data_IF_543581414677
#
_entry.id   IF_543581414677
#
_cell.length_a   1.000
_cell.length_b   1.000
_cell.length_c   1.000
_cell.angle_alpha   90.00
_cell.angle_beta   90.00
_cell.angle_gamma   90.00
#
_symmetry.space_group_name_H-M   'P 1'
#
loop_
_entity.id
_entity.type
_entity.pdbx_description
1 polymer ?
#
# COMPACT_ATOMS: atom_id res chain seq x y z
N UNK A 1 1.09 1.35 -21.08
CA UNK A 1 0.98 0.29 -20.03
C UNK A 1 2.47 0.14 -20.27
N UNK A 2 3.73 0.91 -20.56
CA UNK A 2 5.07 0.81 -19.80
C UNK A 2 5.11 1.56 -18.76
N UNK A 3 4.52 2.72 -19.52
CA UNK A 3 3.98 3.83 -18.21
C UNK A 3 3.87 3.70 -16.99
N UNK A 4 2.41 3.05 -16.96
CA UNK A 4 1.38 2.15 -16.26
C UNK A 4 2.40 1.45 -14.96
N UNK A 5 3.30 0.10 -15.99
CA UNK A 5 4.28 -0.29 -15.06
C UNK A 5 4.89 0.17 -14.24
N UNK A 6 5.91 1.16 -14.92
CA UNK A 6 6.71 1.56 -14.34
C UNK A 6 6.32 2.65 -12.89
N UNK A 7 4.80 3.29 -13.30
CA UNK A 7 4.45 3.94 -12.19
C UNK A 7 4.12 3.18 -11.00
N UNK A 8 3.54 1.79 -11.39
CA UNK A 8 3.29 0.80 -9.94
C UNK A 8 4.05 0.01 -9.43
N UNK A 9 5.48 0.10 -10.26
CA UNK A 9 6.94 -0.62 -9.65
C UNK A 9 7.21 0.93 -8.99
N UNK A 10 7.38 1.93 -8.88
CA UNK A 10 7.75 2.95 -8.35
C UNK A 10 7.01 3.80 -7.27
N UNK A 11 5.55 3.42 -7.67
CA UNK A 11 4.96 3.66 -6.32
C UNK A 11 4.52 2.76 -5.45
N UNK A 12 5.01 1.60 -5.66
CA UNK A 12 4.62 0.07 -4.79
C UNK A 12 5.70 0.50 -3.90
N UNK A 13 7.14 0.62 -4.26
CA UNK A 13 8.60 0.33 -3.58
C UNK A 13 8.26 1.57 -2.55
N UNK A 14 7.93 2.89 -3.01
CA UNK A 14 7.44 4.17 -2.25
C UNK A 14 7.12 3.96 -0.92
N UNK A 15 5.60 3.48 -1.57
CA UNK A 15 4.56 3.17 -0.95
C UNK A 15 5.19 2.59 0.65
N UNK A 16 5.76 1.22 -0.11
CA UNK A 16 6.40 0.48 1.07
C UNK A 16 7.51 0.95 2.06
N UNK A 17 8.11 2.28 1.84
CA UNK A 17 9.03 3.04 2.55
C UNK A 17 7.82 3.41 4.21
N UNK A 18 6.95 3.49 3.67
CA UNK A 18 5.68 4.18 4.78
C UNK A 18 5.79 3.19 6.08
N UNK A 19 6.26 3.53 6.72
CA UNK A 19 6.24 2.21 8.27
C UNK A 19 4.67 1.60 8.55
N UNK A 20 3.77 2.30 8.43
CA UNK A 20 2.79 1.77 9.13
C UNK A 20 2.39 0.06 8.66
N UNK A 21 2.97 -0.24 7.45
CA UNK A 21 2.87 -1.74 6.98
C UNK A 21 3.46 -2.25 7.61
N UNK A 22 4.68 -1.69 8.18
CA UNK A 22 5.99 -3.06 8.19
C UNK A 22 6.61 -2.75 10.06
N UNK A 23 6.58 -1.16 10.48
CA UNK A 23 7.04 -1.33 11.65
C UNK A 23 6.15 -2.24 12.77
N UNK A 24 5.06 -1.46 13.40
CA UNK A 24 4.25 -2.23 13.78
C UNK A 24 4.30 -3.85 14.19
N UNK A 25 4.73 -4.61 12.89
CA UNK A 25 5.29 -5.95 13.30
C UNK A 25 6.52 -6.17 13.86
N UNK A 26 7.55 -5.60 13.17
CA UNK A 26 8.90 -5.29 13.68
C UNK A 26 8.69 -4.88 14.97
N UNK A 27 7.89 -3.75 15.87
CA UNK A 27 7.94 -3.79 16.91
C UNK A 27 6.81 -4.96 18.37
N UNK A 28 6.46 -5.62 17.49
CA UNK A 28 5.83 -6.88 18.00
C UNK A 28 6.72 -7.88 18.31
N UNK A 29 7.40 -8.44 17.06
CA UNK A 29 8.37 -9.06 16.83
C UNK A 29 9.41 -8.96 18.14
N UNK A 30 10.02 -7.44 18.33
CA UNK A 30 11.04 -7.68 19.47
C UNK A 30 10.34 -7.50 20.35
N UNK A 31 9.26 -7.37 20.97
CA UNK A 31 8.85 -7.63 22.33
C UNK A 31 8.08 -9.24 22.54
N UNK A 32 8.01 -9.64 21.63
CA UNK A 32 7.81 -11.06 21.95
C UNK A 32 8.68 -12.33 21.50
N UNK A 33 10.15 -11.51 21.09
CA UNK A 33 11.57 -12.15 21.09
C UNK A 33 11.55 -13.00 20.02
N UNK A 34 10.47 -12.62 19.12
CA UNK A 34 10.78 -13.82 17.59
C UNK A 34 11.76 -14.49 16.55
N UNK A 35 12.02 -15.34 16.42
CA UNK A 35 13.42 -15.52 15.76
C UNK A 35 13.11 -15.32 14.09
N UNK A 36 14.29 -14.93 13.90
CA UNK A 36 13.93 -14.43 12.20
C UNK A 36 12.89 -15.56 10.95
N UNK A 37 13.44 -16.68 11.03
CA UNK A 37 12.00 -17.63 10.37
C UNK A 37 11.32 -17.51 10.35
N UNK A 38 10.27 -16.47 11.50
CA UNK A 38 9.62 -16.73 12.15
C UNK A 38 8.75 -15.33 11.68
N UNK A 39 9.12 -14.35 11.46
CA UNK A 39 9.44 -12.78 11.61
C UNK A 39 8.79 -12.95 10.29
N UNK A 40 9.89 -13.75 9.38
CA UNK A 40 9.59 -13.80 7.96
C UNK A 40 8.62 -14.41 7.17
N UNK A 41 7.90 -15.69 7.98
CA UNK A 41 6.91 -16.45 7.56
C UNK A 41 5.49 -15.10 8.41
N UNK A 42 5.67 -14.44 8.89
CA UNK A 42 4.13 -13.88 9.38
C UNK A 42 4.48 -12.34 8.74
N UNK A 43 5.20 -12.02 8.35
CA UNK A 43 5.78 -10.92 7.18
C UNK A 43 5.21 -11.24 6.01
N UNK A 44 5.49 -12.21 5.41
CA UNK A 44 5.36 -12.40 4.13
C UNK A 44 3.70 -13.43 3.97
N UNK A 45 2.89 -13.68 5.40
CA UNK A 45 1.44 -14.15 4.88
C UNK A 45 0.27 -12.34 5.65
N UNK A 46 1.39 -11.16 5.97
CA UNK A 46 0.67 -10.19 6.44
C UNK A 46 0.66 -9.44 4.44
N UNK A 47 1.94 -9.25 4.46
CA UNK A 47 2.13 -9.02 2.84
C UNK A 47 0.81 -9.48 1.66
N UNK A 48 0.97 -10.95 1.78
CA UNK A 48 -0.05 -11.53 0.67
C UNK A 48 -1.55 -11.43 1.42
N UNK A 49 -1.62 -11.04 2.32
CA UNK A 49 -3.42 -10.17 2.91
C UNK A 49 -3.23 -8.97 2.36
N UNK A 50 -2.22 -8.14 2.44
CA UNK A 50 -2.75 -6.59 1.65
C UNK A 50 -2.67 -6.64 0.48
N UNK A 51 -1.86 -7.29 -0.16
CA UNK A 51 -1.62 -7.93 -1.85
C UNK A 51 -3.22 -8.18 -2.04
N UNK A 52 -3.51 -9.27 -1.52
CA UNK A 52 -5.23 -10.20 -1.90
C UNK A 52 -6.10 -8.99 -1.77
N UNK A 53 -6.37 -7.61 -0.52
CA UNK A 53 -7.24 -7.30 -0.62
C UNK A 53 -7.06 -5.85 -1.84
N UNK A 54 -5.66 -5.47 -1.96
CA UNK A 54 -5.68 -4.16 -3.07
C UNK A 54 -6.11 -5.37 -4.49
N UNK A 55 -5.48 -6.42 -4.84
CA UNK A 55 -5.91 -7.03 -6.26
C UNK A 55 -6.92 -7.17 -5.90
N UNK A 56 -7.76 -8.03 -5.02
CA UNK A 56 -9.65 -8.19 -5.14
C UNK A 56 -9.64 -6.79 -5.76
N UNK A 57 -10.11 -5.60 -5.01
CA UNK A 57 -10.50 -4.34 -5.86
C UNK A 57 -10.28 -4.03 -6.97
N UNK A 58 -8.82 -4.08 -6.96
CA UNK A 58 -7.87 -3.63 -8.23
C UNK A 58 -8.66 -4.34 -9.55
N UNK A 59 -9.10 -5.86 -9.26
CA UNK A 59 -9.48 -6.56 -10.61
C UNK A 59 -11.19 -5.83 -10.51
N UNK A 60 -11.91 -5.83 -9.65
CA UNK A 60 -13.21 -5.08 -9.80
C UNK A 60 -13.20 -3.93 -10.86
N UNK A 61 -12.00 -2.60 -10.24
CA UNK A 61 -11.91 -1.67 -11.01
C UNK A 61 -11.56 -1.67 -12.44
N UNK A 62 -10.61 -2.55 -12.50
CA UNK A 62 -9.91 -2.54 -13.94
C UNK A 62 -11.30 -3.20 -14.76
N UNK A 63 -12.14 -4.18 -14.11
CA UNK A 63 -13.47 -5.14 -14.97
C UNK A 63 -14.46 -3.54 -15.41
N UNK A 64 -14.72 -2.73 -14.22
CA UNK A 64 -14.78 -1.24 -14.42
C UNK A 64 -14.54 -0.52 -15.71
N UNK A 65 -13.73 -0.63 -15.71
CA UNK A 65 -12.21 0.82 -16.50
C UNK A 65 -12.38 -0.34 -17.73
N UNK A 66 -12.69 -1.28 -18.39
CA UNK A 66 -12.87 -2.60 -19.45
C UNK A 66 -14.10 -1.80 -20.16
N UNK A 67 -15.10 -1.68 -19.09
CA UNK A 67 -16.15 -1.23 -19.80
C UNK A 67 -16.68 0.20 -19.80
N UNK A 68 -15.89 1.33 -19.11
CA UNK A 68 -15.99 2.05 -19.38
C UNK A 68 -15.59 2.76 -20.40
N UNK A 69 -14.10 2.40 -20.83
CA UNK A 69 -13.34 2.67 -22.30
C UNK A 69 -13.73 1.97 -23.23
N UNK A 70 -14.66 1.08 -23.49
CA UNK A 70 -15.66 0.88 -24.84
C UNK A 70 -16.59 1.39 -25.31
N UNK A 71 -16.93 2.91 -24.29
CA UNK A 71 -18.19 4.07 -24.83
C UNK A 71 -17.18 5.29 -24.59
N UNK A 72 -16.23 5.49 -23.57
CA UNK A 72 -15.73 6.66 -23.52
C UNK A 72 -14.58 6.74 -22.92
N UNK A 73 -13.69 6.45 -24.18
CA UNK A 73 -11.70 6.57 -24.47
C UNK A 73 -11.26 7.79 -23.42
N UNK A 74 -11.75 8.75 -24.23
CA UNK A 74 -11.54 10.30 -23.60
C UNK A 74 -11.36 10.71 -22.11
N UNK A 75 -12.52 9.86 -21.58
CA UNK A 75 -13.02 10.30 -20.33
C UNK A 75 -12.30 9.18 -19.16
N UNK A 76 -11.93 8.30 -19.41
CA UNK A 76 -10.96 7.40 -18.65
C UNK A 76 -9.45 7.90 -17.89
N UNK A 77 -9.13 7.99 -19.47
CA UNK A 77 -7.73 8.95 -19.36
C UNK A 77 -7.45 10.08 -18.47
N UNK A 78 -8.74 11.05 -18.44
CA UNK A 78 -8.85 12.39 -17.59
C UNK A 78 -9.33 11.82 -16.20
N UNK A 79 -9.93 10.76 -15.87
CA UNK A 79 -11.05 10.52 -14.68
C UNK A 79 -9.68 9.99 -13.62
N UNK A 80 -8.86 8.83 -14.13
CA UNK A 80 -8.15 8.22 -13.57
C UNK A 80 -7.17 9.18 -12.94
N UNK A 81 -6.54 10.04 -13.12
CA UNK A 81 -5.30 10.84 -12.77
C UNK A 81 -6.07 11.79 -12.29
N UNK A 82 -7.52 12.74 -12.73
CA UNK A 82 -8.06 13.56 -11.36
C UNK A 82 -8.33 12.86 -10.56
N UNK A 83 -8.76 11.98 -10.59
CA UNK A 83 -8.85 10.97 -8.94
C UNK A 83 -8.10 10.83 -7.86
N UNK A 84 -6.97 10.38 -8.86
CA UNK A 84 -5.61 10.31 -8.09
C UNK A 84 -4.94 11.72 -7.68
N UNK A 85 -5.11 13.00 -8.37
CA UNK A 85 -4.93 14.19 -7.46
C UNK A 85 -6.05 14.28 -6.58
N UNK A 86 -7.41 14.47 -6.63
CA UNK A 86 -8.27 14.54 -5.56
C UNK A 86 -8.38 13.59 -4.51
N UNK A 87 -7.66 12.68 -4.63
CA UNK A 87 -7.16 11.67 -3.20
C UNK A 87 -5.91 12.10 -2.65
N UNK A 88 -4.90 12.37 -3.53
CA UNK A 88 -3.87 13.02 -2.81
C UNK A 88 -3.86 14.54 -2.16
N UNK A 89 -4.71 14.99 -2.74
CA UNK A 89 -5.26 16.77 -1.90
C UNK A 89 -6.00 15.90 -0.76
N UNK A 90 -7.21 15.51 -0.75
CA UNK A 90 -7.98 14.56 0.46
C UNK A 90 -7.03 14.24 1.16
N UNK A 91 -5.81 12.96 1.43
CA UNK A 91 -4.64 12.78 2.11
C UNK A 91 -4.40 13.68 2.44
N UNK A 92 -3.75 14.92 1.26
CA UNK A 92 -3.16 15.76 1.86
C UNK A 92 -3.63 17.16 2.87
N UNK A 93 -4.62 17.39 2.48
CA UNK A 93 -5.72 18.46 3.25
C UNK A 93 -6.67 17.60 4.44
N UNK A 94 -6.90 16.36 4.06
CA UNK A 94 -7.48 15.93 5.46
C UNK A 94 -6.19 15.94 6.60
N UNK A 95 -6.20 17.16 7.39
CA UNK A 95 -5.97 16.74 8.68
C UNK A 95 -6.68 16.92 9.60
N UNK A 96 -7.56 15.34 9.75
CA UNK A 96 -8.27 15.08 10.68
C UNK A 96 -7.13 14.66 11.77
N UNK A 97 -7.21 15.25 13.51
CA UNK A 97 -6.41 14.43 14.25
C UNK A 97 -7.10 13.39 14.05
N UNK A 98 -6.38 12.38 13.19
CA UNK A 98 -6.44 11.30 13.86
C UNK A 98 -5.35 11.29 14.79
N UNK A 99 -5.31 11.77 16.05
CA UNK A 99 -4.46 11.17 17.11
C UNK A 99 -4.22 9.64 16.80
N UNK A 100 -3.23 9.43 15.97
CA UNK A 100 -2.75 8.25 16.83
C UNK A 100 -3.18 7.83 18.47
N UNK A 101 -4.70 7.96 18.34
CA UNK A 101 -4.28 7.32 20.27
C UNK A 101 -3.25 5.97 19.88
N UNK A 102 -2.39 6.55 20.81
CA UNK A 102 -1.35 5.66 20.74
C UNK A 102 -2.20 4.74 21.85
N UNK A 103 -2.83 3.34 20.89
CA UNK A 103 -2.90 2.25 21.11
C UNK A 103 -1.18 1.59 21.93
N UNK A 104 -0.39 2.46 22.32
CA UNK A 104 -0.03 2.15 23.92
C UNK A 104 -1.52 2.33 24.39
N UNK A 105 -2.71 1.39 24.67
CA UNK A 105 -3.61 1.03 25.40
C UNK A 105 -2.88 0.01 25.79
N UNK A 106 -1.44 0.49 26.84
CA UNK A 106 -1.33 -0.53 27.97
C UNK A 106 -0.96 -2.52 27.13
N UNK A 107 0.01 -2.04 27.24
CA UNK A 107 0.99 -3.58 26.46
C UNK A 107 0.93 -4.43 28.19
N UNK A 108 0.52 -3.31 29.42
CA UNK A 108 0.59 -4.29 30.36
C UNK A 108 -1.26 -4.96 30.30
N UNK A 109 -2.02 -5.06 29.46
CA UNK A 109 -2.81 -5.35 29.73
C UNK A 109 -3.38 -7.01 28.53
N UNK A 110 -2.46 -7.36 27.65
CA UNK A 110 -3.09 -8.66 26.93
C UNK A 110 -1.61 -9.77 26.85
N UNK A 111 -1.62 -10.81 27.93
CA UNK A 111 -1.42 -11.94 27.22
C UNK A 111 -2.20 -12.77 26.58
N UNK A 112 -1.91 -12.51 25.35
CA UNK A 112 -2.73 -12.91 24.31
C UNK A 112 -1.84 -13.88 23.50
N UNK A 113 -2.06 -14.81 23.23
CA UNK A 113 -1.85 -15.90 22.31
C UNK A 113 -1.48 -15.09 20.61
N UNK A 114 0.00 -15.75 20.98
CA UNK A 114 0.25 -15.35 19.12
C UNK A 114 -0.38 -15.42 17.78
N UNK A 115 -1.25 -16.63 17.50
CA UNK A 115 -2.32 -16.94 16.68
C UNK A 115 -3.04 -15.69 16.75
N UNK A 116 -3.09 -14.51 17.16
CA UNK A 116 -4.48 -13.64 17.30
C UNK A 116 -3.84 -12.32 16.78
N UNK A 117 -2.71 -12.29 17.37
CA UNK A 117 -1.83 -10.75 16.95
C UNK A 117 -1.37 -11.41 15.41
N UNK A 118 -1.20 -12.19 14.59
CA UNK A 118 -1.48 -12.75 13.07
C UNK A 118 -2.65 -12.29 12.57
N UNK A 119 -3.95 -13.05 13.04
CA UNK A 119 -5.15 -12.56 12.35
C UNK A 119 -5.72 -11.08 12.89
N UNK A 120 -5.18 -10.43 13.66
CA UNK A 120 -5.41 -8.90 13.75
C UNK A 120 -4.59 -8.18 12.68
N UNK A 121 -3.24 -8.02 12.61
CA UNK A 121 -2.18 -7.63 11.67
C UNK A 121 -2.83 -8.17 10.28
N UNK A 122 -3.57 -9.11 9.61
CA UNK A 122 -3.90 -10.22 8.34
C UNK A 122 -4.83 -9.29 8.02
N UNK A 123 -6.12 -8.99 9.04
CA UNK A 123 -7.29 -8.08 9.19
C UNK A 123 -7.03 -6.84 8.34
N UNK A 124 -6.51 -6.16 9.54
CA UNK A 124 -5.88 -5.17 9.23
C UNK A 124 -5.08 -4.44 7.53
N UNK A 125 -4.48 -5.35 7.86
CA UNK A 125 -3.67 -5.23 6.03
C UNK A 125 -4.61 -5.48 4.52
N UNK A 126 -5.60 -6.25 5.46
CA UNK A 126 -6.08 -7.34 4.24
C UNK A 126 -7.29 -6.05 4.04
N UNK A 127 -7.78 -5.43 4.96
CA UNK A 127 -8.58 -4.00 4.69
C UNK A 127 -8.05 -2.82 4.42
N UNK A 128 -7.00 -2.21 4.26
CA UNK A 128 -6.45 -1.42 4.15
C UNK A 128 -5.50 -1.39 2.78
N UNK A 129 -6.08 -1.82 1.76
CA UNK A 129 -6.13 -1.69 0.43
C UNK A 129 -5.23 -0.80 -0.28
N UNK A 130 -4.24 -0.83 -1.36
CA UNK A 130 -3.22 0.73 -1.62
C UNK A 130 -4.20 1.50 -2.75
N UNK A 131 -4.87 2.31 -2.01
CA UNK A 131 -6.15 3.24 -2.99
C UNK A 131 -5.25 3.86 -4.06
N UNK A 132 -4.10 3.84 -4.08
CA UNK A 132 -2.68 4.43 -5.13
C UNK A 132 -2.78 3.85 -6.49
N UNK A 133 -2.64 2.50 -5.83
CA UNK A 133 -2.59 1.32 -7.38
C UNK A 133 -4.09 1.03 -7.31
N UNK A 134 -5.07 1.26 -6.68
CA UNK A 134 -6.33 0.86 -7.46
C UNK A 134 -6.88 2.10 -8.35
N UNK A 135 -6.34 3.23 -8.54
CA UNK A 135 -6.21 3.64 -9.43
C UNK A 135 -5.78 3.60 -11.04
N UNK A 136 -4.67 2.75 -10.76
CA UNK A 136 -3.71 2.08 -11.60
C UNK A 136 -4.49 0.90 -12.61
N UNK A 137 -5.22 0.29 -11.68
CA UNK A 137 -6.10 -0.74 -12.32
C UNK A 137 -7.22 -0.33 -13.18
N UNK A 138 -7.90 0.72 -12.64
CA UNK A 138 -9.02 0.93 -13.32
C UNK A 138 -8.74 1.48 -14.58
N UNK A 139 -7.30 2.67 -14.83
CA UNK A 139 -6.76 2.76 -16.02
C UNK A 139 -6.06 1.47 -16.67
N UNK A 140 -5.46 0.66 -16.09
CA UNK A 140 -5.21 -1.02 -17.48
C UNK A 140 -6.71 -1.19 -18.07
N UNK A 141 -7.34 -1.51 -16.75
CA UNK A 141 -8.75 -1.97 -17.98
C UNK A 141 -8.95 -1.22 -18.64
N UNK A 142 -8.62 0.46 -19.18
CA UNK A 142 -9.07 0.70 -20.55
C UNK A 142 -8.15 -0.20 -21.52
N UNK A 143 -7.29 -1.02 -21.43
CA UNK A 143 -6.17 -1.81 -22.03
C UNK A 143 -6.18 -3.21 -21.99
N UNK A 144 -7.31 -3.51 -21.38
CA UNK A 144 -8.19 -5.14 -21.24
C UNK A 144 -7.85 -5.84 -20.58
N UNK A 145 -8.40 -6.95 -19.97
CA UNK A 145 -7.82 -7.94 -18.75
C UNK A 145 -6.93 -8.40 -18.90
N UNK A 146 -6.12 -8.63 -20.02
CA UNK A 146 -4.74 -9.18 -19.69
C UNK A 146 -3.66 -8.24 -19.23
N UNK A 147 -4.09 -6.38 -19.44
CA UNK A 147 -3.42 -6.08 -18.81
C UNK A 147 -3.34 -5.18 -17.49
N UNK A 148 -4.59 -5.72 -16.97
CA UNK A 148 -4.74 -5.84 -15.47
C UNK A 148 -4.43 -6.69 -14.36
N UNK A 149 -3.77 -8.05 -15.34
CA UNK A 149 -3.75 -9.14 -14.94
C UNK A 149 -2.32 -9.31 -14.95
N UNK A 150 -1.45 -8.46 -15.96
CA UNK A 150 -0.06 -8.18 -15.73
C UNK A 150 -0.08 -7.11 -14.50
N UNK A 151 -0.65 -6.33 -14.69
CA UNK A 151 -0.24 -5.03 -12.99
C UNK A 151 -0.77 -5.78 -12.25
N UNK A 152 -1.77 -6.39 -11.77
CA UNK A 152 -1.77 -6.95 -10.53
C UNK A 152 -0.35 -8.72 -10.40
N UNK A 153 0.11 -9.04 -11.26
CA UNK A 153 1.36 -9.88 -10.83
C UNK A 153 2.30 -9.00 -10.64
N UNK A 154 2.53 -7.86 -11.38
CA UNK A 154 3.83 -6.80 -11.06
C UNK A 154 3.69 -6.15 -9.34
N UNK A 155 2.63 -5.81 -9.05
CA UNK A 155 2.34 -5.04 -7.94
C UNK A 155 2.31 -6.22 -7.17
N UNK A 156 1.78 -7.51 -6.86
CA UNK A 156 2.11 -8.83 -6.06
C UNK A 156 3.20 -9.02 -5.96
N UNK A 157 4.53 -8.88 -7.10
CA UNK A 157 5.72 -9.26 -6.77
C UNK A 157 6.08 -7.44 -6.23
N UNK A 158 6.13 -6.72 -6.96
CA UNK A 158 6.96 -5.45 -5.98
C UNK A 158 6.42 -5.38 -4.88
N UNK A 159 5.62 -5.61 -4.25
CA UNK A 159 4.96 -5.37 -2.76
C UNK A 159 5.41 -6.14 -1.59
N UNK A 160 5.22 -7.57 -2.44
CA UNK A 160 6.08 -8.72 -1.28
C UNK A 160 7.41 -8.63 -1.18
N UNK A 161 8.21 -8.09 -1.95
CA UNK A 161 9.32 -8.04 -1.94
C UNK A 161 9.56 -6.69 -1.08
N UNK A 162 9.01 -5.64 -1.73
CA UNK A 162 9.20 -4.24 -0.81
C UNK A 162 8.75 -4.71 0.88
N UNK A 163 7.76 -5.11 1.25
CA UNK A 163 7.41 -5.26 2.27
C UNK A 163 8.45 -5.96 3.53
N UNK A 164 8.40 -7.92 2.48
CA UNK A 164 9.01 -8.34 3.45
C UNK A 164 10.92 -8.03 3.71
N UNK A 165 11.20 -6.95 2.36
CA UNK A 165 12.62 -6.94 2.42
C UNK A 165 12.68 -5.32 3.86
N UNK A 166 11.75 -4.67 3.77
CA UNK A 166 11.65 -3.53 4.75
C UNK A 166 11.29 -3.86 6.51
N UNK A 167 10.56 -5.12 6.45
CA UNK A 167 10.96 -5.99 7.73
C UNK A 167 12.14 -6.46 8.01
N UNK A 168 12.58 -7.04 7.15
CA UNK A 168 13.87 -7.60 7.36
C UNK A 168 14.91 -6.77 7.67
N UNK A 169 15.25 -5.47 6.89
CA UNK A 169 16.01 -4.34 7.62
C UNK A 169 15.73 -3.38 8.68
N UNK A 170 15.32 -3.60 8.61
CA UNK A 170 14.05 -2.86 10.22
C UNK A 170 14.67 -3.70 11.49
N UNK A 171 14.06 -5.51 11.43
CA UNK A 171 14.48 -6.22 12.51
C UNK A 171 15.78 -6.18 12.22
N UNK A 172 16.73 -6.01 11.58
CA UNK A 172 18.53 -5.98 11.71
C UNK A 172 18.79 -4.31 12.85
N UNK A 173 17.84 -3.73 12.99
CA UNK A 173 18.13 -2.57 13.35
C UNK A 173 18.98 -1.30 12.51
N UNK A 174 18.53 -1.27 11.05
CA UNK A 174 19.21 -0.52 10.05
C UNK A 174 18.41 0.68 10.26
N UNK A 175 18.86 1.90 10.89
CA UNK A 175 18.11 2.94 10.74
C UNK A 175 18.36 3.49 9.02
N UNK A 176 16.87 2.81 8.11
CA UNK A 176 16.99 3.68 7.33
C UNK A 176 16.55 4.96 6.85
N UNK A 177 15.81 5.08 7.75
CA UNK A 177 15.31 6.54 7.72
C UNK A 177 14.70 7.02 9.26
N UNK A 178 14.60 8.23 9.64
CA UNK A 178 14.31 8.72 11.17
C UNK A 178 12.76 8.51 11.17
N UNK A 179 12.63 7.13 12.10
CA UNK A 179 11.34 6.91 12.06
C UNK A 179 10.41 7.70 12.88
N UNK A 180 10.58 8.88 13.83
CA UNK A 180 9.92 9.55 14.61
C UNK A 180 9.28 10.95 13.69
N UNK A 181 9.99 11.43 12.58
CA UNK A 181 10.10 12.08 11.20
C UNK A 181 8.63 11.88 10.26
N UNK A 182 9.04 10.38 9.91
CA UNK A 182 7.92 9.48 8.94
C UNK A 182 6.75 9.28 9.46
N UNK A 183 6.77 8.68 10.86
CA UNK A 183 5.50 8.63 11.84
C UNK A 183 5.02 9.59 11.24
N UNK A 184 4.86 11.22 12.14
CA UNK A 184 4.54 12.17 12.03
C UNK A 184 3.56 12.59 10.66
N UNK A 185 4.84 12.60 9.35
CA UNK A 185 4.70 13.10 8.42
C UNK A 185 3.98 12.20 7.60
N UNK A 186 3.54 11.12 7.74
CA UNK A 186 3.31 9.61 6.94
C UNK A 186 2.30 10.15 6.05
N UNK A 187 1.21 10.90 6.49
CA UNK A 187 -0.10 11.49 5.40
C UNK A 187 0.06 12.16 4.55
N UNK A 188 1.50 13.14 4.91
CA UNK A 188 2.05 14.64 4.24
C UNK A 188 2.59 13.97 2.88
N UNK A 189 3.58 12.74 3.18
CA UNK A 189 4.37 12.26 2.58
C UNK A 189 3.40 11.39 1.24
N UNK A 190 2.82 10.45 1.62
CA UNK A 190 1.89 9.64 1.04
C UNK A 190 0.97 10.60 0.10
N UNK A 191 0.31 12.00 0.34
CA UNK A 191 -0.13 12.65 -0.24
C UNK A 191 0.53 13.61 -1.42
N UNK A 192 1.67 13.81 -0.71
CA UNK A 192 2.66 14.71 -1.91
C UNK A 192 3.08 13.45 -2.83
N UNK A 193 3.10 12.27 -2.70
CA UNK A 193 3.68 11.04 -3.36
C UNK A 193 2.26 11.34 -4.58
N UNK A 194 1.20 11.22 -3.98
CA UNK A 194 0.04 10.76 -5.07
C UNK A 194 -0.03 12.19 -5.52
N UNK A 195 -0.29 13.04 -5.21
CA UNK A 195 -0.20 14.68 -5.95
C UNK A 195 1.10 14.17 -7.05
N UNK A 196 2.03 13.76 -7.33
CA UNK A 196 2.97 13.80 -7.98
C UNK A 196 3.28 13.15 -9.09
N UNK A 197 2.73 11.31 -8.50
CA UNK A 197 2.32 10.55 -9.42
C UNK A 197 1.02 10.70 -9.93
N UNK A 198 0.41 11.42 -9.98
CA UNK A 198 -0.95 12.05 -10.48
C UNK A 198 -0.96 12.76 -11.69
N UNK A 199 -0.02 13.64 -11.31
CA UNK A 199 0.66 15.17 -12.36
C UNK A 199 1.24 14.20 -13.21
N UNK A 200 2.55 13.15 -12.57
CA UNK A 200 3.46 12.41 -13.63
C UNK A 200 2.44 11.98 -14.94
N UNK A 201 1.56 10.92 -13.99
CA UNK A 201 0.66 10.07 -15.00
C UNK A 201 -0.55 10.94 -15.68
N UNK A 202 -0.46 12.07 -15.92
CA UNK A 202 -1.51 13.31 -16.65
C UNK A 202 -0.60 13.83 -17.23
N UNK A 203 0.71 14.13 -17.54
CA UNK A 203 1.83 14.18 -18.11
C UNK A 203 1.86 12.65 -19.34
N UNK A 204 1.70 12.03 -19.12
CA UNK A 204 2.77 10.89 -19.54
C UNK A 204 1.61 10.43 -20.47
N UNK A 205 0.58 10.38 -20.31
CA UNK A 205 -0.84 9.71 -21.29
C UNK A 205 -0.59 9.88 -22.73
#
# INVERSE_FOLDING_TARGET
MYSIITATILLGLVHALIPNHWLPLVAVAKAEKWERPELLSVAFIIALAHVAGTVALGIVLGIIGTRLAGKYNEFVDIIAPVLLIIFGLIYFSVNLPHHHHGEQEDVKQYEKSRTRWILIFVGIMFLSPCLEVESLFLSAGAFGVKSVLILAAVYAVTSIAGIVSLVMLAFKGIHLVDTHFIEHNEKRITGVILILVGIITFFLH
#
